data_IF_873864203859
#
_entry.id   IF_873864203859
#
_cell.length_a   1.000
_cell.length_b   1.000
_cell.length_c   1.000
_cell.angle_alpha   90.00
_cell.angle_beta   90.00
_cell.angle_gamma   90.00
#
_symmetry.space_group_name_H-M   'P 1'
#
loop_
_entity.id
_entity.type
_entity.pdbx_description
1 polymer ?
#
# COMPACT_ATOMS: atom_id res chain seq x y z
N UNK A 1 21.62 -11.62 23.20
CA UNK A 1 21.80 -10.36 23.34
C UNK A 1 20.43 -9.92 22.28
N UNK A 2 19.78 -9.47 22.75
CA UNK A 2 18.16 -8.47 21.80
C UNK A 2 19.16 -7.32 21.72
N UNK A 3 19.24 -6.87 20.44
CA UNK A 3 19.66 -5.67 20.35
C UNK A 3 18.08 -4.36 20.26
N UNK A 4 18.32 -3.93 21.55
CA UNK A 4 17.07 -3.45 21.76
C UNK A 4 17.54 -1.77 21.16
N UNK A 5 16.82 -1.43 20.20
CA UNK A 5 17.23 -0.20 20.17
C UNK A 5 17.21 0.60 20.48
N UNK A 6 18.25 1.84 20.50
CA UNK A 6 18.91 2.75 20.95
C UNK A 6 17.57 4.22 21.04
N UNK A 7 17.61 4.95 22.25
CA UNK A 7 16.40 6.23 22.34
C UNK A 7 17.16 6.82 20.98
N UNK A 8 16.18 7.00 20.36
CA UNK A 8 16.25 8.46 19.18
C UNK A 8 14.79 9.56 19.18
N UNK A 9 15.19 10.17 18.89
CA UNK A 9 14.51 11.53 18.37
C UNK A 9 14.43 11.37 17.06
N UNK A 10 13.39 11.21 15.99
CA UNK A 10 13.34 11.08 14.89
C UNK A 10 13.42 12.17 13.91
N UNK A 11 14.26 12.83 12.57
CA UNK A 11 13.99 13.57 11.84
C UNK A 11 12.74 14.42 11.61
N UNK A 12 12.54 15.82 12.02
CA UNK A 12 11.44 16.17 11.67
C UNK A 12 10.88 17.36 10.63
N UNK A 13 10.03 17.82 10.32
CA UNK A 13 9.90 19.51 9.18
C UNK A 13 9.36 19.93 10.36
N UNK A 14 9.15 21.55 9.78
CA UNK A 14 8.45 22.38 10.39
C UNK A 14 8.29 23.56 8.98
N UNK A 15 6.99 24.17 8.96
CA UNK A 15 7.22 25.46 8.15
C UNK A 15 6.54 26.65 8.93
N UNK A 16 6.68 27.88 7.99
CA UNK A 16 6.01 29.00 8.81
C UNK A 16 5.86 29.97 7.20
N UNK A 17 5.23 31.05 7.08
CA UNK A 17 5.20 31.69 6.33
C UNK A 17 6.43 32.62 6.69
N UNK A 18 6.76 33.42 5.74
CA UNK A 18 8.12 34.07 5.70
C UNK A 18 7.89 35.14 6.56
N UNK A 19 8.83 35.63 7.21
CA UNK A 19 8.70 36.33 8.20
C UNK A 19 7.73 36.17 9.54
N UNK A 20 7.43 35.24 9.68
CA UNK A 20 6.67 34.82 11.01
C UNK A 20 7.68 34.01 11.48
N UNK A 21 7.13 32.86 12.95
CA UNK A 21 8.05 32.63 13.91
C UNK A 21 7.63 31.21 14.00
N UNK A 22 8.65 30.46 13.79
CA UNK A 22 8.17 28.80 14.05
C UNK A 22 8.17 28.47 15.58
N UNK A 23 7.44 27.93 16.28
CA UNK A 23 7.45 27.63 17.07
C UNK A 23 7.25 25.99 17.45
N UNK A 24 8.33 25.33 19.00
CA UNK A 24 8.20 23.59 18.89
C UNK A 24 7.50 23.36 20.16
N UNK A 25 6.87 22.14 20.25
CA UNK A 25 6.08 21.55 21.40
C UNK A 25 6.85 20.62 21.77
N UNK A 26 6.46 19.85 22.65
CA UNK A 26 7.14 18.70 23.54
C UNK A 26 6.76 17.68 22.63
N UNK A 27 6.02 17.49 22.17
CA UNK A 27 5.67 16.42 20.63
C UNK A 27 6.66 16.23 19.84
N UNK A 28 6.98 17.80 19.61
CA UNK A 28 8.56 17.74 18.41
C UNK A 28 9.71 17.09 18.56
N UNK A 29 9.46 16.58 19.84
CA UNK A 29 11.14 16.00 20.51
C UNK A 29 10.57 14.42 20.92
N UNK A 30 9.56 14.40 21.00
CA UNK A 30 9.05 12.83 20.92
C UNK A 30 10.51 11.70 21.36
N UNK A 31 10.68 11.18 22.33
CA UNK A 31 11.44 9.88 21.65
C UNK A 31 10.52 8.43 21.58
N UNK A 32 11.57 8.17 20.43
CA UNK A 32 11.58 6.47 19.88
C UNK A 32 12.53 5.22 20.60
N UNK A 33 11.91 4.36 20.35
CA UNK A 33 12.78 3.42 20.73
C UNK A 33 13.22 3.14 22.03
N UNK A 34 12.22 4.25 23.40
CA UNK A 34 12.75 4.13 24.17
C UNK A 34 11.79 3.90 25.19
N UNK A 35 11.07 2.81 25.85
CA UNK A 35 10.14 2.40 26.74
C UNK A 35 10.24 3.14 28.01
N UNK A 36 9.87 4.26 28.51
CA UNK A 36 9.78 4.74 29.32
C UNK A 36 11.01 6.29 29.75
N UNK A 37 12.37 6.07 28.37
CA UNK A 37 13.13 6.82 28.57
C UNK A 37 12.70 8.50 28.35
N UNK A 38 13.23 9.45 28.95
CA UNK A 38 12.92 10.72 28.39
C UNK A 38 13.88 11.47 28.39
N UNK A 39 13.69 12.75 27.45
CA UNK A 39 14.48 13.73 27.22
C UNK A 39 14.90 14.43 28.08
N UNK A 40 16.38 14.91 28.63
CA UNK A 40 16.88 15.55 29.15
C UNK A 40 16.93 16.85 28.75
N UNK A 41 18.03 16.55 27.80
CA UNK A 41 18.57 18.17 26.87
C UNK A 41 18.85 17.36 25.43
N UNK A 42 18.91 18.67 24.64
CA UNK A 42 19.36 18.60 23.41
C UNK A 42 20.64 19.84 23.19
N UNK A 43 21.66 19.12 22.26
CA UNK A 43 22.89 19.83 22.09
C UNK A 43 22.60 20.46 20.72
N UNK A 44 22.82 21.84 20.33
CA UNK A 44 22.38 22.01 18.72
C UNK A 44 24.14 22.10 18.36
N UNK A 45 24.10 20.91 17.45
CA UNK A 45 24.83 21.21 16.24
C UNK A 45 25.43 21.34 15.03
N UNK A 46 24.15 22.04 14.51
CA UNK A 46 24.39 22.68 13.42
C UNK A 46 23.31 24.09 13.84
N UNK A 47 23.72 24.96 13.08
CA UNK A 47 22.90 25.97 13.13
C UNK A 47 22.08 26.41 12.00
N UNK A 48 20.40 27.04 11.69
CA UNK A 48 20.07 27.00 10.68
C UNK A 48 20.98 28.40 9.48
N UNK A 49 20.75 28.38 8.30
CA UNK A 49 21.52 29.29 7.91
C UNK A 49 20.72 30.55 7.94
N UNK A 50 21.74 31.75 8.19
CA UNK A 50 21.66 33.12 8.40
C UNK A 50 20.70 33.82 7.15
N UNK A 51 20.77 33.24 6.35
CA UNK A 51 19.82 33.77 5.47
C UNK A 51 18.31 33.38 5.17
N UNK A 52 18.15 32.62 6.00
CA UNK A 52 16.59 32.03 6.41
C UNK A 52 15.94 32.53 7.29
N UNK A 53 17.01 32.57 8.78
CA UNK A 53 16.31 33.12 9.99
C UNK A 53 17.29 32.56 10.79
N UNK A 54 16.91 33.06 12.23
CA UNK A 54 17.71 32.94 13.68
C UNK A 54 16.75 31.66 14.60
N UNK A 55 17.87 31.00 14.91
CA UNK A 55 17.05 29.91 15.84
C UNK A 55 17.34 30.93 17.21
N UNK A 56 16.14 30.66 18.49
CA UNK A 56 16.15 31.46 19.46
C UNK A 56 15.61 30.88 20.53
N UNK A 57 16.17 31.32 22.04
CA UNK A 57 15.63 30.08 23.30
C UNK A 57 15.35 31.48 23.92
N UNK A 58 14.19 31.36 24.51
CA UNK A 58 14.10 32.76 25.26
C UNK A 58 13.81 34.32 24.67
N UNK A 59 14.37 34.38 23.22
CA UNK A 59 14.46 35.47 22.85
C UNK A 59 15.80 35.98 22.21
N UNK A 60 16.79 34.93 22.52
CA UNK A 60 18.06 35.27 22.63
C UNK A 60 18.74 34.54 21.34
N UNK A 61 19.45 34.01 20.71
CA UNK A 61 19.88 33.92 19.23
C UNK A 61 20.96 32.39 20.20
N UNK A 62 20.57 31.51 19.68
CA UNK A 62 21.44 30.42 20.08
C UNK A 62 22.96 30.40 19.30
N UNK A 63 23.78 29.85 20.02
CA UNK A 63 25.16 29.76 19.15
C UNK A 63 25.22 27.31 18.93
N UNK A 64 26.14 27.38 18.44
CA UNK A 64 26.46 26.09 18.09
C UNK A 64 27.17 25.62 19.27
N UNK A 65 27.05 24.47 19.73
CA UNK A 65 26.92 23.47 20.73
C UNK A 65 26.19 24.24 22.16
N UNK A 66 25.78 24.96 21.86
CA UNK A 66 24.09 25.27 22.90
C UNK A 66 23.66 24.42 23.56
N UNK A 67 23.62 23.80 24.49
CA UNK A 67 22.59 22.63 25.62
C UNK A 67 21.03 23.79 26.23
N UNK A 68 20.18 22.80 25.21
CA UNK A 68 18.66 23.30 25.67
C UNK A 68 18.25 22.21 26.41
N UNK A 69 17.51 22.48 27.91
CA UNK A 69 17.00 21.33 28.49
C UNK A 69 15.81 21.05 28.28
N UNK A 70 15.24 19.96 28.04
CA UNK A 70 13.96 19.58 27.85
C UNK A 70 12.80 20.46 28.43
N UNK A 71 12.84 20.79 29.07
CA UNK A 71 11.83 21.75 30.21
C UNK A 71 11.85 23.26 29.49
N UNK A 72 12.86 23.66 29.04
CA UNK A 72 12.84 24.69 28.01
C UNK A 72 12.38 25.19 26.65
N UNK A 73 11.92 23.36 26.09
CA UNK A 73 11.74 23.24 24.64
C UNK A 73 10.63 24.08 24.44
N UNK A 74 10.06 24.20 24.91
CA UNK A 74 8.59 24.77 24.65
C UNK A 74 8.70 26.58 24.77
N UNK A 75 10.62 27.35 25.10
CA UNK A 75 11.02 28.68 24.58
C UNK A 75 11.83 28.36 23.46
N UNK A 76 11.81 27.19 22.48
CA UNK A 76 12.72 27.38 21.45
C UNK A 76 11.67 27.87 20.43
N UNK A 77 12.59 29.06 19.78
CA UNK A 77 11.39 29.43 18.12
C UNK A 77 13.15 29.90 17.20
N UNK A 78 12.56 29.77 15.94
CA UNK A 78 13.29 29.72 14.54
C UNK A 78 12.12 30.65 14.36
N UNK A 79 12.96 31.85 13.60
CA UNK A 79 12.32 33.58 13.54
C UNK A 79 12.92 33.64 11.74
N UNK A 80 11.77 33.36 11.57
CA UNK A 80 12.04 33.62 9.55
C UNK A 80 12.42 35.44 9.02
N UNK A 81 13.17 35.21 8.55
CA UNK A 81 13.07 36.90 7.76
C UNK A 81 12.27 37.22 6.99
N UNK A 82 11.76 38.01 6.98
CA UNK A 82 10.68 38.44 5.80
C UNK A 82 11.15 38.34 4.71
N UNK A 83 12.29 38.73 4.00
CA UNK A 83 12.81 38.22 2.49
C UNK A 83 14.04 37.33 3.13
N UNK A 84 14.21 36.09 2.71
CA UNK A 84 15.10 35.12 3.02
C UNK A 84 15.61 35.24 1.33
N UNK A 85 17.11 34.98 1.44
CA UNK A 85 17.54 34.31 0.34
C UNK A 85 17.42 32.48 0.56
N UNK A 86 16.90 31.97 1.03
CA UNK A 86 16.63 30.88 0.65
C UNK A 86 15.10 30.36 1.00
N UNK A 87 14.76 29.40 -0.02
CA UNK A 87 13.24 28.82 0.50
C UNK A 87 13.40 27.66 1.82
N UNK A 88 14.17 26.90 2.23
CA UNK A 88 14.30 25.71 2.84
C UNK A 88 15.76 26.22 3.88
N UNK A 89 15.78 25.87 5.03
CA UNK A 89 17.31 25.33 5.89
C UNK A 89 17.33 24.29 6.85
N UNK A 90 18.20 24.08 7.95
CA UNK A 90 18.16 22.91 8.84
C UNK A 90 19.00 23.51 10.01
N UNK A 91 18.50 22.45 10.89
CA UNK A 91 19.00 22.85 12.40
C UNK A 91 19.36 21.42 12.62
N UNK A 92 20.68 20.91 13.51
CA UNK A 92 20.85 19.54 14.22
C UNK A 92 20.79 20.06 15.44
N UNK A 93 20.44 18.89 16.07
CA UNK A 93 20.87 18.61 17.33
C UNK A 93 21.15 17.33 17.51
N UNK A 94 21.95 16.60 19.24
CA UNK A 94 22.28 15.44 19.78
C UNK A 94 21.04 15.81 20.94
N UNK A 95 20.37 14.90 20.89
CA UNK A 95 19.01 14.60 21.92
C UNK A 95 20.34 13.60 23.53
N UNK A 96 19.81 14.25 24.56
CA UNK A 96 20.19 13.40 25.61
C UNK A 96 19.28 12.81 26.89
N UNK A 97 19.18 11.79 26.81
CA UNK A 97 18.02 11.00 27.76
C UNK A 97 18.85 10.51 29.26
N UNK A 98 17.57 11.03 30.08
CA UNK A 98 17.25 10.28 31.34
C UNK A 98 17.79 9.29 32.17
N UNK A 99 18.18 8.17 31.13
CA UNK A 99 19.46 6.87 31.50
C UNK A 99 20.98 6.93 31.01
N UNK A 100 21.21 8.75 31.07
CA UNK A 100 22.40 9.19 30.82
C UNK A 100 22.82 9.00 29.35
N UNK A 101 22.58 8.67 28.32
CA UNK A 101 23.21 7.84 26.99
C UNK A 101 22.64 9.20 26.36
N UNK A 102 23.40 9.52 25.00
CA UNK A 102 23.10 10.25 23.79
C UNK A 102 23.21 9.53 22.91
N UNK A 103 22.21 10.08 21.62
CA UNK A 103 21.87 9.56 20.37
C UNK A 103 23.63 9.62 19.82
N UNK A 104 23.83 8.40 19.23
CA UNK A 104 25.13 8.58 18.25
C UNK A 104 24.70 9.37 17.18
N UNK A 105 23.85 9.66 16.99
CA UNK A 105 23.60 10.27 15.52
C UNK A 105 22.43 11.77 16.03
N UNK A 106 23.08 13.22 15.10
CA UNK A 106 22.38 14.20 15.19
C UNK A 106 20.57 14.10 14.79
N UNK A 107 19.73 14.11 15.36
CA UNK A 107 18.33 14.76 14.22
C UNK A 107 18.38 16.50 13.45
N UNK A 108 17.94 15.56 12.67
CA UNK A 108 18.07 17.33 11.82
C UNK A 108 16.46 17.61 11.74
N UNK A 109 16.15 19.49 11.68
CA UNK A 109 15.21 19.66 11.74
C UNK A 109 15.06 20.49 10.39
N UNK A 110 14.08 19.76 9.55
CA UNK A 110 14.06 20.97 8.27
C UNK A 110 12.95 21.87 8.36
N UNK A 111 13.62 22.75 8.23
CA UNK A 111 12.76 24.44 8.44
C UNK A 111 11.94 24.87 6.71
N UNK A 112 10.67 24.79 6.24
CA UNK A 112 10.11 25.03 4.97
C UNK A 112 9.65 26.69 5.34
N UNK A 113 10.16 27.57 4.18
CA UNK A 113 10.03 29.07 4.11
C UNK A 113 8.84 29.44 3.27
N UNK A 114 7.70 29.24 3.55
CA UNK A 114 6.48 29.55 2.45
C UNK A 114 5.65 30.78 2.33
N UNK A 115 5.50 30.93 0.98
CA UNK A 115 4.89 32.22 0.55
C UNK A 115 3.26 32.59 0.56
N UNK A 116 2.79 30.90 0.75
CA UNK A 116 1.14 31.08 1.15
C UNK A 116 0.89 29.52 2.06
N UNK A 117 -0.43 29.52 3.09
CA UNK A 117 -0.47 28.43 3.81
C UNK A 117 -0.72 27.44 3.09
N UNK A 118 0.13 26.10 3.62
CA UNK A 118 -0.64 24.63 2.83
C UNK A 118 -0.72 23.90 4.08
N UNK A 119 -2.06 23.11 4.23
CA UNK A 119 -2.59 22.24 4.82
C UNK A 119 -1.63 21.03 5.35
N UNK A 120 -1.76 20.52 6.83
CA UNK A 120 -1.07 19.23 7.07
C UNK A 120 -1.75 17.84 6.01
N UNK A 121 -0.81 16.72 5.35
CA UNK A 121 -2.08 15.70 4.95
C UNK A 121 -2.57 14.90 6.06
N UNK A 122 -3.72 14.38 5.37
CA UNK A 122 -4.38 13.10 6.25
C UNK A 122 -3.61 11.49 6.32
N UNK A 123 -3.74 10.79 7.11
CA UNK A 123 -3.06 9.88 6.76
C UNK A 123 -4.52 8.87 7.91
N UNK A 124 -4.44 7.76 7.36
CA UNK A 124 -5.51 6.51 7.58
C UNK A 124 -4.89 5.35 8.58
N UNK A 125 -5.64 5.03 9.24
CA UNK A 125 -4.80 3.73 9.92
C UNK A 125 -5.43 2.29 8.51
N UNK A 126 -4.56 1.50 8.91
CA UNK A 126 -4.60 0.17 8.13
C UNK A 126 -4.97 -0.82 8.97
N UNK A 127 -5.55 -1.69 7.91
CA UNK A 127 -5.77 -3.23 8.74
C UNK A 127 -5.17 -4.55 7.30
N UNK A 128 -4.38 -4.83 7.92
CA UNK A 128 -3.80 -6.00 6.76
C UNK A 128 -3.40 -7.29 7.42
N UNK A 129 -3.34 -8.52 6.17
CA UNK A 129 -2.97 -10.11 6.85
C UNK A 129 -1.94 -10.36 6.27
N UNK A 130 -1.39 -11.41 6.28
CA UNK A 130 -0.68 -12.15 5.75
C UNK A 130 -0.43 -13.00 7.00
N UNK A 131 0.69 -14.72 6.03
CA UNK A 131 0.97 -15.87 6.26
C UNK A 131 1.89 -16.37 7.23
N UNK A 132 2.08 -16.78 7.75
CA UNK A 132 3.72 -17.08 8.65
C UNK A 132 5.06 -17.15 7.90
N UNK A 133 5.75 -16.30 7.83
CA UNK A 133 6.94 -16.37 6.58
C UNK A 133 6.28 -15.55 5.31
N UNK A 134 5.15 -15.15 5.59
CA UNK A 134 5.03 -14.66 4.07
C UNK A 134 4.92 -13.11 4.11
N UNK A 135 6.01 -12.19 3.05
CA UNK A 135 6.09 -10.39 2.97
C UNK A 135 4.62 -10.46 2.17
N UNK A 136 4.73 -9.36 2.32
CA UNK A 136 3.13 -8.70 1.73
C UNK A 136 3.84 -6.96 1.76
N UNK A 137 2.81 -6.87 0.47
CA UNK A 137 3.25 -5.56 -0.35
C UNK A 137 2.12 -4.37 0.41
N UNK A 138 2.09 -3.44 0.83
CA UNK A 138 1.33 -2.55 1.13
C UNK A 138 1.76 -1.20 0.13
N UNK A 139 0.61 -0.61 1.02
CA UNK A 139 0.55 1.18 0.20
C UNK A 139 0.26 1.85 1.64
N UNK A 140 1.06 3.12 1.84
CA UNK A 140 0.58 3.77 3.04
C UNK A 140 -1.41 4.72 2.41
N UNK A 141 -2.16 4.60 3.17
CA UNK A 141 -3.22 5.59 2.86
C UNK A 141 -3.06 7.51 3.62
N UNK A 142 -2.94 8.33 2.44
CA UNK A 142 -3.00 9.24 2.91
C UNK A 142 -3.45 10.21 1.84
N UNK A 143 -3.98 11.27 2.08
CA UNK A 143 -4.64 12.59 1.26
C UNK A 143 -3.90 13.92 1.89
N UNK A 144 -3.79 15.00 0.93
CA UNK A 144 -3.65 16.15 1.11
C UNK A 144 -4.43 16.60 -0.05
N UNK A 145 -4.81 17.90 1.09
CA UNK A 145 -5.88 18.86 0.41
C UNK A 145 -5.68 19.45 -0.93
N UNK A 146 -4.27 20.06 -0.68
CA UNK A 146 -3.81 20.93 -1.85
C UNK A 146 -3.18 19.84 -3.17
N UNK A 147 -2.89 18.17 -3.31
CA UNK A 147 -3.03 17.50 -3.69
C UNK A 147 -1.50 17.18 -4.18
N UNK A 148 -0.65 18.04 -3.00
CA UNK A 148 1.04 17.79 -2.45
C UNK A 148 1.67 16.31 -2.65
N UNK A 149 2.69 15.77 -3.42
CA UNK A 149 3.47 14.45 -2.96
C UNK A 149 3.93 14.13 -1.84
N UNK A 150 3.25 13.10 -1.25
CA UNK A 150 3.52 12.81 -0.39
C UNK A 150 5.18 11.75 0.25
N UNK A 151 5.53 11.87 0.84
CA UNK A 151 6.52 11.32 1.06
C UNK A 151 6.21 10.26 2.66
N UNK A 152 6.61 9.45 3.00
CA UNK A 152 6.41 8.70 4.40
C UNK A 152 7.14 8.51 5.57
N UNK A 153 7.14 8.22 6.85
CA UNK A 153 8.03 7.93 7.47
C UNK A 153 7.23 6.97 8.68
N UNK A 154 8.25 6.06 9.27
CA UNK A 154 7.74 5.31 10.24
C UNK A 154 8.27 5.65 11.39
N UNK A 155 6.90 5.81 12.73
CA UNK A 155 7.26 6.22 13.63
C UNK A 155 7.45 5.03 14.58
N UNK A 156 6.57 4.07 15.25
CA UNK A 156 7.08 2.69 15.51
C UNK A 156 6.92 1.64 14.47
N UNK A 157 8.35 1.05 14.90
CA UNK A 157 8.09 -0.12 14.54
C UNK A 157 7.44 -1.72 14.88
N UNK A 158 7.22 -2.23 14.10
CA UNK A 158 6.49 -3.71 14.41
C UNK A 158 7.46 -4.98 15.39
N UNK A 159 7.04 -5.34 15.95
CA UNK A 159 7.61 -6.33 16.97
C UNK A 159 7.90 -7.85 16.52
N UNK A 160 7.08 -8.16 15.38
CA UNK A 160 6.70 -9.81 15.15
C UNK A 160 7.66 -9.65 13.64
N UNK A 161 7.45 -8.51 13.21
CA UNK A 161 8.32 -8.52 11.80
C UNK A 161 8.95 -6.99 11.43
N UNK A 162 9.74 -6.61 10.18
CA UNK A 162 10.44 -5.34 9.86
C UNK A 162 9.37 -5.06 8.25
N UNK A 163 9.79 -3.64 8.32
CA UNK A 163 8.88 -2.58 7.61
C UNK A 163 10.22 -2.55 6.38
N UNK A 164 9.86 -2.19 5.03
CA UNK A 164 10.89 -1.84 4.09
C UNK A 164 10.25 -0.77 3.16
N UNK A 165 10.44 0.90 3.45
CA UNK A 165 10.01 1.36 2.71
C UNK A 165 10.72 1.33 1.78
N UNK A 166 9.64 1.76 0.35
CA UNK A 166 10.14 2.21 -1.01
C UNK A 166 11.35 3.36 -1.16
N UNK A 167 11.80 2.94 -1.79
CA UNK A 167 13.77 4.44 -1.55
C UNK A 167 13.31 5.35 -2.44
N UNK A 168 12.05 5.04 -3.69
CA UNK A 168 12.09 6.42 -4.23
C UNK A 168 10.75 7.72 -3.40
N UNK A 169 10.30 6.94 -1.92
CA UNK A 169 9.80 7.86 -1.02
C UNK A 169 8.03 8.01 -1.51
N UNK A 170 7.43 6.42 -2.70
CA UNK A 170 6.29 6.24 -2.74
C UNK A 170 5.72 5.87 -1.44
N UNK A 171 4.23 5.43 -1.81
CA UNK A 171 3.73 4.73 -0.16
C UNK A 171 3.96 3.21 -0.31
N UNK A 172 4.66 2.60 -1.25
CA UNK A 172 4.60 1.39 -1.19
C UNK A 172 5.68 1.20 0.03
N UNK A 173 5.19 0.14 0.59
CA UNK A 173 6.39 -0.86 1.88
C UNK A 173 6.25 -2.21 1.59
N UNK A 174 6.52 -3.13 1.88
CA UNK A 174 7.32 -4.18 2.44
C UNK A 174 6.72 -4.87 3.72
N UNK A 175 6.50 -5.29 4.30
CA UNK A 175 6.29 -5.88 5.62
C UNK A 175 6.73 -7.45 5.88
N UNK A 176 7.63 -7.84 6.36
CA UNK A 176 8.37 -9.24 6.19
C UNK A 176 8.26 -9.55 7.52
N UNK A 177 7.09 -10.71 8.40
CA UNK A 177 7.08 -11.20 9.25
C UNK A 177 8.58 -11.94 9.51
N UNK A 178 8.98 -11.73 11.16
CA UNK A 178 9.89 -12.82 11.25
C UNK A 178 10.01 -13.95 11.45
N UNK A 179 10.88 -15.13 11.35
CA UNK A 179 10.81 -16.45 11.04
C UNK A 179 9.52 -16.99 11.97
N UNK A 180 8.58 -17.85 11.94
CA UNK A 180 7.34 -18.58 12.45
C UNK A 180 7.23 -17.98 12.99
N UNK A 181 6.72 -16.16 13.40
CA UNK A 181 5.80 -15.70 13.92
C UNK A 181 4.42 -15.82 13.02
N UNK A 182 3.62 -15.34 14.45
CA UNK A 182 2.05 -15.30 14.08
C UNK A 182 1.16 -14.65 15.02
N UNK A 183 0.41 -14.12 15.26
CA UNK A 183 -0.60 -13.44 15.46
C UNK A 183 -0.76 -12.08 15.43
N UNK A 184 -1.01 -10.92 16.50
CA UNK A 184 -0.79 -9.57 15.55
C UNK A 184 -0.14 -9.19 15.65
N UNK A 185 0.57 -7.89 14.96
CA UNK A 185 1.71 -6.86 15.02
C UNK A 185 1.03 -5.61 14.53
N UNK A 186 1.96 -4.45 14.77
CA UNK A 186 1.78 -3.52 14.43
C UNK A 186 2.69 -2.23 14.30
N UNK A 187 2.47 -1.45 13.13
CA UNK A 187 3.57 0.08 13.33
C UNK A 187 2.64 0.88 13.46
N UNK A 188 3.27 1.85 12.75
CA UNK A 188 2.80 3.74 12.92
C UNK A 188 3.48 4.62 12.01
N UNK A 189 2.86 5.09 11.39
CA UNK A 189 3.13 6.48 9.94
C UNK A 189 2.86 7.39 10.05
N UNK A 190 4.00 8.25 9.61
CA UNK A 190 3.32 9.93 9.04
C UNK A 190 3.67 10.07 7.61
N UNK A 191 2.76 10.61 7.09
CA UNK A 191 2.81 11.48 5.79
C UNK A 191 3.10 12.91 5.74
N UNK A 192 4.25 12.77 4.99
CA UNK A 192 4.69 14.31 4.88
C UNK A 192 4.29 14.68 3.68
N UNK A 193 3.96 16.51 3.34
CA UNK A 193 3.77 16.81 1.86
C UNK A 193 5.45 17.60 1.86
N UNK A 194 5.14 18.66 0.48
CA UNK A 194 5.87 19.41 -0.17
C UNK A 194 6.33 20.34 0.52
N UNK A 195 5.29 20.45 1.68
CA UNK A 195 5.89 22.06 2.68
C UNK A 195 6.49 21.32 4.10
N UNK A 196 6.44 20.05 4.01
CA UNK A 196 6.88 19.74 4.77
C UNK A 196 6.04 19.63 6.02
N UNK A 197 4.88 19.76 5.93
CA UNK A 197 3.79 19.69 7.17
C UNK A 197 2.92 17.81 6.86
N UNK A 198 3.33 17.66 8.66
CA UNK A 198 3.37 16.22 8.91
C UNK A 198 2.12 16.13 9.13
N UNK A 199 1.26 14.66 9.03
CA UNK A 199 0.30 13.77 9.68
C UNK A 199 0.30 13.81 10.68
N UNK A 200 -1.05 13.52 11.61
CA UNK A 200 -1.49 12.72 12.81
C UNK A 200 -0.85 11.01 12.42
N UNK A 201 -0.44 11.07 13.54
CA UNK A 201 0.35 9.57 13.14
C UNK A 201 -0.99 8.38 13.24
N UNK A 202 -0.50 7.58 11.61
CA UNK A 202 -1.31 6.67 11.47
C UNK A 202 -1.21 4.81 11.83
N UNK A 203 -1.89 4.53 12.38
CA UNK A 203 -1.65 2.71 12.94
C UNK A 203 -1.95 1.66 11.78
N UNK A 204 -1.06 1.08 11.12
CA UNK A 204 -1.09 -0.31 10.28
C UNK A 204 -1.07 -1.22 11.40
N UNK A 205 -2.37 -2.07 11.36
CA UNK A 205 -2.32 -3.52 12.10
C UNK A 205 -2.15 -4.46 10.73
N UNK A 206 -1.61 -5.29 11.06
CA UNK A 206 -1.14 -6.76 10.56
C UNK A 206 -1.24 -7.92 11.38
N UNK A 207 -2.64 -9.20 10.87
CA UNK A 207 -2.75 -10.07 11.52
C UNK A 207 -1.77 -11.34 10.35
N UNK A 208 -0.79 -11.45 10.74
CA UNK A 208 -0.36 -12.66 10.96
C UNK A 208 -0.93 -14.63 11.12
N UNK A 209 -1.28 -14.50 10.02
CA UNK A 209 -2.09 -16.36 10.30
C UNK A 209 -1.12 -18.07 9.91
N UNK A 210 -1.70 -18.68 10.47
CA UNK A 210 -0.93 -19.61 9.88
C UNK A 210 -1.76 -20.46 8.86
N UNK A 211 -1.65 -20.56 8.04
CA UNK A 211 -2.01 -21.21 6.86
C UNK A 211 -2.46 -22.76 6.99
N UNK A 212 -4.14 -22.83 6.44
CA UNK A 212 -4.38 -23.81 6.41
C UNK A 212 -3.91 -24.94 5.44
N UNK A 213 -3.55 -24.28 4.45
CA UNK A 213 -3.21 -25.46 3.71
C UNK A 213 -1.61 -26.02 4.23
N UNK A 214 -1.67 -26.89 3.65
CA UNK A 214 -0.01 -27.79 3.41
C UNK A 214 0.51 -27.17 2.32
N UNK A 215 0.40 -26.81 1.59
CA UNK A 215 1.02 -26.17 0.39
C UNK A 215 2.01 -24.81 0.35
N UNK A 216 2.98 -25.15 0.35
CA UNK A 216 4.29 -23.82 0.21
C UNK A 216 4.80 -24.02 -1.49
N UNK A 217 4.93 -23.13 -1.80
CA UNK A 217 5.85 -22.93 -3.08
C UNK A 217 7.16 -22.52 -3.31
N UNK A 218 8.16 -23.19 -3.78
CA UNK A 218 9.23 -22.90 -4.09
C UNK A 218 9.82 -21.70 -4.71
N UNK A 219 8.78 -21.35 -5.52
CA UNK A 219 8.84 -20.21 -6.38
C UNK A 219 8.21 -18.95 -6.47
N UNK A 220 7.90 -18.55 -5.11
CA UNK A 220 6.97 -17.90 -4.53
C UNK A 220 7.66 -16.78 -3.33
N UNK A 221 9.07 -16.87 -2.52
CA UNK A 221 9.65 -16.29 -1.54
C UNK A 221 10.22 -15.26 -2.39
N UNK A 222 9.33 -13.90 -1.75
CA UNK A 222 9.56 -12.57 -2.27
C UNK A 222 8.87 -11.51 -3.11
N UNK A 223 7.73 -12.89 -3.69
CA UNK A 223 7.13 -12.38 -4.86
C UNK A 223 5.60 -11.65 -4.10
N UNK A 224 5.89 -10.68 -4.86
CA UNK A 224 4.13 -9.75 -3.82
C UNK A 224 2.75 -10.61 -4.02
N UNK A 225 2.67 -11.46 -4.78
CA UNK A 225 1.79 -12.40 -4.75
C UNK A 225 2.01 -13.79 -4.00
N UNK A 226 2.21 -13.69 -3.40
CA UNK A 226 3.39 -14.89 -2.31
C UNK A 226 1.50 -15.17 -1.13
N UNK A 227 1.22 -14.17 -0.79
CA UNK A 227 -0.10 -14.53 0.14
C UNK A 227 -0.99 -14.70 -0.84
N UNK A 228 -1.20 -14.07 -1.58
CA UNK A 228 -2.61 -14.72 -2.57
C UNK A 228 -2.66 -15.68 -3.54
N UNK A 229 -1.34 -16.51 -3.81
CA UNK A 229 -1.17 -17.75 -3.85
C UNK A 229 -1.20 -18.73 -2.85
N UNK A 230 -1.28 -18.88 -2.08
CA UNK A 230 -1.45 -19.65 -0.57
C UNK A 230 -2.83 -19.57 -0.44
N UNK A 231 -3.79 -18.47 -0.01
CA UNK A 231 -5.17 -17.68 -0.43
C UNK A 231 -5.89 -19.06 -1.03
N UNK A 232 -5.28 -18.90 -2.14
CA UNK A 232 -6.37 -19.55 -3.50
C UNK A 232 -5.93 -20.90 -3.35
N UNK A 233 -4.93 -21.31 -3.08
CA UNK A 233 -4.89 -22.71 -2.80
C UNK A 233 -5.72 -23.12 -1.16
N UNK A 234 -5.79 -22.32 0.07
CA UNK A 234 -6.77 -22.58 1.11
C UNK A 234 -8.17 -22.74 0.36
N UNK A 235 -8.51 -21.78 -0.20
CA UNK A 235 -9.92 -21.82 -0.98
C UNK A 235 -10.59 -22.51 -1.87
N UNK A 236 -9.29 -23.51 -2.03
CA UNK A 236 -9.53 -24.67 -3.43
C UNK A 236 -9.84 -24.07 -4.95
N UNK A 237 -9.55 -22.58 -5.18
CA UNK A 237 -9.24 -22.41 -6.49
C UNK A 237 -7.86 -22.61 -7.20
N UNK A 238 -6.84 -22.52 -6.80
CA UNK A 238 -5.62 -22.56 -7.50
C UNK A 238 -4.85 -23.52 -6.72
N UNK A 239 -4.21 -23.96 -7.02
CA UNK A 239 -3.19 -25.07 -6.31
C UNK A 239 -1.47 -25.05 -7.27
N UNK A 240 -1.27 -24.50 -8.51
CA UNK A 240 -0.30 -25.15 -9.40
C UNK A 240 0.26 -26.02 -9.44
N UNK A 241 1.40 -26.26 -9.98
CA UNK A 241 1.85 -27.62 -10.41
C UNK A 241 2.71 -27.90 -8.64
N UNK A 242 3.02 -29.57 -8.66
CA UNK A 242 3.24 -30.33 -8.31
C UNK A 242 4.84 -31.38 -9.02
N UNK A 243 5.73 -31.21 -8.57
CA UNK A 243 7.28 -31.90 -9.11
C UNK A 243 8.21 -32.43 -7.98
N UNK A 244 8.47 -33.35 -7.89
CA UNK A 244 9.55 -33.60 -7.20
C UNK A 244 9.26 -33.44 -6.05
N UNK A 245 8.40 -33.62 -5.07
CA UNK A 245 8.25 -33.15 -3.72
C UNK A 245 7.61 -31.42 -3.61
N UNK A 246 8.01 -30.88 -4.44
CA UNK A 246 7.55 -29.65 -4.26
C UNK A 246 6.18 -28.83 -5.05
N UNK A 247 5.92 -27.93 -4.54
CA UNK A 247 4.98 -26.69 -5.30
C UNK A 247 5.74 -26.42 -6.00
N UNK A 248 4.95 -25.40 -7.44
CA UNK A 248 5.35 -24.53 -8.16
C UNK A 248 3.94 -24.00 -8.24
N UNK A 249 4.09 -22.24 -7.79
CA UNK A 249 3.31 -21.54 -8.59
C UNK A 249 2.92 -20.89 -10.36
N UNK A 250 4.03 -20.88 -10.71
CA UNK A 250 4.62 -20.14 -12.10
C UNK A 250 4.29 -18.65 -11.96
N UNK A 251 4.73 -17.80 -11.16
CA UNK A 251 4.40 -16.75 -11.41
C UNK A 251 3.95 -15.80 -12.58
N UNK A 252 5.25 -16.00 -13.36
CA UNK A 252 5.21 -15.35 -14.65
C UNK A 252 4.61 -16.18 -15.69
N UNK A 253 3.58 -17.28 -15.53
CA UNK A 253 3.12 -17.75 -16.44
C UNK A 253 2.15 -17.22 -17.53
N UNK A 254 1.72 -16.46 -18.21
CA UNK A 254 0.52 -16.01 -19.11
C UNK A 254 -0.70 -16.74 -18.30
N UNK A 255 -1.71 -16.31 -18.52
CA UNK A 255 -3.10 -16.81 -18.06
C UNK A 255 -3.80 -16.69 -19.22
N UNK A 256 -4.57 -17.93 -19.56
CA UNK A 256 -5.64 -17.79 -20.36
C UNK A 256 -7.05 -17.49 -20.22
N UNK A 257 -7.95 -17.17 -21.13
CA UNK A 257 -9.29 -16.32 -20.63
C UNK A 257 -10.19 -17.39 -19.71
N UNK A 258 -10.05 -18.77 -20.15
CA UNK A 258 -10.68 -19.86 -20.02
C UNK A 258 -10.15 -20.49 -18.64
N UNK A 259 -8.85 -20.07 -18.33
CA UNK A 259 -7.97 -20.31 -16.90
C UNK A 259 -8.77 -19.16 -15.94
N UNK A 260 -8.71 -18.33 -16.42
CA UNK A 260 -8.97 -16.77 -15.24
C UNK A 260 -10.44 -16.73 -15.03
N UNK A 261 -11.54 -16.94 -16.13
CA UNK A 261 -12.76 -17.21 -15.78
C UNK A 261 -13.44 -18.33 -14.87
N UNK A 262 -13.01 -19.33 -14.97
CA UNK A 262 -12.92 -20.39 -14.17
C UNK A 262 -12.59 -20.09 -12.93
N UNK A 263 -11.02 -19.98 -12.53
CA UNK A 263 -10.36 -19.40 -11.08
C UNK A 263 -11.56 -18.35 -10.74
N UNK A 264 -12.04 -17.16 -11.61
CA UNK A 264 -12.79 -16.45 -10.86
C UNK A 264 -14.19 -16.91 -10.92
N UNK A 265 -14.94 -17.70 -11.38
CA UNK A 265 -15.86 -18.08 -11.20
C UNK A 265 -15.96 -19.06 -9.53
N UNK A 266 -14.93 -19.64 -9.51
CA UNK A 266 -14.68 -20.88 -8.05
C UNK A 266 -14.58 -19.57 -7.06
N UNK A 267 -13.88 -18.23 -7.51
CA UNK A 267 -13.60 -17.64 -6.58
C UNK A 267 -14.80 -16.78 -5.68
N UNK A 268 -16.07 -16.67 -6.78
CA UNK A 268 -17.13 -16.06 -6.36
C UNK A 268 -18.23 -17.37 -5.57
N UNK A 269 -18.00 -18.38 -5.92
CA UNK A 269 -18.83 -19.31 -5.31
C UNK A 269 -19.50 -19.87 -6.83
N UNK A 270 -19.62 -19.91 -7.83
CA UNK A 270 -20.79 -20.04 -9.34
C UNK A 270 -19.88 -21.39 -9.72
N UNK A 271 -20.83 -22.25 -9.31
CA UNK A 271 -20.69 -23.59 -10.08
C UNK A 271 -20.51 -23.43 -11.71
N UNK A 272 -19.97 -24.34 -12.29
CA UNK A 272 -19.73 -24.59 -13.89
C UNK A 272 -21.21 -25.83 -14.50
N UNK A 273 -21.84 -25.21 -15.25
CA UNK A 273 -22.97 -25.92 -15.55
C UNK A 273 -22.37 -27.67 -15.61
N UNK A 274 -22.91 -28.48 -15.30
CA UNK A 274 -22.73 -30.02 -15.24
C UNK A 274 -23.19 -30.43 -16.65
N UNK A 275 -22.06 -31.83 -17.60
CA UNK A 275 -22.20 -32.45 -19.08
C UNK A 275 -22.48 -31.18 -19.98
N UNK A 276 -21.69 -30.15 -19.97
CA UNK A 276 -21.72 -29.12 -21.12
C UNK A 276 -20.79 -29.68 -22.41
N UNK A 277 -21.18 -30.28 -23.39
CA UNK A 277 -20.58 -30.65 -24.34
C UNK A 277 -20.14 -29.85 -25.69
N UNK A 278 -20.85 -29.08 -25.29
CA UNK A 278 -20.97 -27.86 -26.98
C UNK A 278 -21.31 -26.34 -25.96
N UNK A 279 -20.31 -25.38 -26.51
CA UNK A 279 -21.43 -24.31 -26.55
C UNK A 279 -22.05 -23.50 -27.33
N UNK A 280 -22.38 -22.23 -27.30
CA UNK A 280 -22.67 -21.10 -28.06
C UNK A 280 -21.63 -20.30 -29.31
N UNK A 281 -20.34 -20.88 -28.88
CA UNK A 281 -19.41 -19.71 -29.10
C UNK A 281 -18.96 -20.92 -31.22
N UNK A 282 -19.06 -20.28 -32.26
CA UNK A 282 -18.10 -20.57 -33.53
C UNK A 282 -17.11 -21.16 -33.33
N UNK A 283 -15.94 -20.71 -32.17
CA UNK A 283 -14.99 -21.60 -31.97
C UNK A 283 -14.79 -22.65 -31.09
N UNK A 284 -16.14 -23.08 -30.78
CA UNK A 284 -16.49 -24.48 -29.40
C UNK A 284 -15.49 -25.32 -29.86
N UNK A 285 -15.20 -26.29 -31.06
CA UNK A 285 -13.92 -27.33 -30.75
C UNK A 285 -12.44 -26.30 -30.28
N UNK A 286 -11.99 -25.22 -30.51
CA UNK A 286 -11.25 -24.59 -29.71
C UNK A 286 -11.17 -24.33 -27.73
N UNK A 287 -12.96 -24.18 -27.87
CA UNK A 287 -12.63 -24.17 -26.09
C UNK A 287 -12.34 -25.48 -25.48
N UNK A 288 -11.37 -25.90 -24.72
CA UNK A 288 -11.36 -27.07 -23.67
C UNK A 288 -12.43 -27.83 -23.33
N UNK A 289 -12.58 -28.92 -23.43
CA UNK A 289 -13.76 -29.62 -22.60
C UNK A 289 -13.93 -29.56 -20.60
N UNK A 290 -13.02 -29.11 -20.09
CA UNK A 290 -13.14 -28.71 -19.07
C UNK A 290 -13.95 -27.40 -18.64
N UNK A 291 -13.45 -26.70 -19.47
CA UNK A 291 -13.85 -24.94 -19.60
C UNK A 291 -15.42 -25.07 -20.14
N UNK A 292 -15.78 -25.78 -20.74
CA UNK A 292 -17.14 -25.86 -21.30
C UNK A 292 -18.18 -25.16 -20.44
N UNK A 293 -18.64 -25.76 -19.03
CA UNK A 293 -19.45 -25.59 -18.76
C UNK A 293 -19.32 -24.22 -17.78
N UNK A 294 -18.12 -23.96 -17.25
CA UNK A 294 -17.76 -22.85 -16.96
C UNK A 294 -18.33 -21.55 -18.05
N UNK A 295 -17.68 -21.42 -19.24
CA UNK A 295 -18.03 -20.84 -20.56
C UNK A 295 -19.49 -20.64 -20.20
N UNK A 296 -20.42 -21.67 -20.52
CA UNK A 296 -21.93 -21.97 -20.84
C UNK A 296 -22.45 -20.69 -19.68
N UNK A 297 -21.99 -21.05 -18.21
CA UNK A 297 -22.57 -20.73 -16.93
C UNK A 297 -22.66 -18.93 -16.94
N UNK A 298 -21.23 -18.72 -17.62
CA UNK A 298 -20.81 -16.98 -17.49
C UNK A 298 -21.48 -16.50 -18.51
N UNK A 299 -21.66 -17.29 -19.76
CA UNK A 299 -22.75 -16.51 -20.79
C UNK A 299 -24.24 -16.44 -20.38
N UNK A 300 -24.85 -17.56 -19.72
CA UNK A 300 -26.41 -17.46 -18.83
C UNK A 300 -26.42 -16.36 -18.28
N UNK A 301 -25.31 -15.63 -17.22
CA UNK A 301 -24.96 -15.13 -16.40
C UNK A 301 -25.31 -13.51 -16.60
N UNK A 302 -24.77 -14.01 -17.66
CA UNK A 302 -24.36 -12.64 -18.59
C UNK A 302 -22.83 -11.80 -18.19
N UNK A 303 -22.47 -12.81 -17.28
CA UNK A 303 -20.95 -12.43 -17.02
C UNK A 303 -19.66 -11.86 -18.03
N UNK A 304 -19.96 -12.67 -19.43
CA UNK A 304 -19.37 -13.21 -20.00
C UNK A 304 -20.14 -12.41 -21.81
N UNK A 305 -19.77 -11.81 -22.70
CA UNK A 305 -20.43 -12.01 -24.12
C UNK A 305 -19.18 -12.84 -25.13
N UNK A 306 -18.62 -13.21 -24.77
CA UNK A 306 -17.64 -13.47 -26.25
C UNK A 306 -17.05 -12.32 -26.99
N UNK A 307 -16.19 -11.98 -27.74
CA UNK A 307 -15.83 -10.88 -28.90
C UNK A 307 -16.62 -11.51 -30.00
N UNK A 308 -16.06 -10.87 -31.18
CA UNK A 308 -16.69 -11.31 -32.69
C UNK A 308 -15.13 -10.87 -33.87
N UNK A 309 -15.50 -12.22 -34.42
CA UNK A 309 -14.40 -12.32 -35.40
C UNK A 309 -14.95 -11.71 -36.57
N UNK A 310 -13.54 -11.80 -37.35
CA UNK A 310 -13.76 -10.80 -38.71
C UNK A 310 -15.00 -11.05 -39.53
N UNK A 311 -15.63 -12.36 -39.57
CA UNK A 311 -16.85 -12.44 -39.85
C UNK A 311 -18.04 -12.06 -39.52
N UNK A 312 -17.73 -11.61 -38.00
CA UNK A 312 -18.63 -11.45 -37.11
C UNK A 312 -19.43 -12.12 -36.56
N UNK A 313 -19.23 -13.24 -36.25
CA UNK A 313 -19.41 -14.53 -35.22
C UNK A 313 -18.98 -14.61 -34.09
N UNK A 314 -19.41 -15.03 -33.21
CA UNK A 314 -19.00 -15.07 -31.42
C UNK A 314 -17.77 -16.45 -31.71
N UNK A 315 -17.13 -15.80 -30.65
CA UNK A 315 -15.85 -16.63 -30.72
C UNK A 315 -15.96 -16.06 -28.61
N UNK A 316 -15.09 -17.09 -28.15
CA UNK A 316 -14.41 -16.67 -26.86
C UNK A 316 -13.16 -16.67 -26.96
N UNK A 317 -12.67 -17.24 -27.39
CA UNK A 317 -11.19 -17.76 -27.92
C UNK A 317 -10.62 -17.83 -26.52
N UNK A 318 -10.69 -18.74 -25.72
CA UNK A 318 -10.49 -19.96 -24.60
C UNK A 318 -9.08 -19.92 -24.51
N UNK A 319 -7.94 -20.07 -25.31
CA UNK A 319 -6.85 -20.09 -25.57
C UNK A 319 -5.94 -19.01 -25.35
N UNK A 320 -6.24 -17.64 -26.00
CA UNK A 320 -6.03 -16.76 -25.83
C UNK A 320 -5.40 -16.28 -24.28
N UNK A 321 -4.54 -15.18 -24.24
CA UNK A 321 -3.91 -14.59 -23.04
C UNK A 321 -4.64 -13.53 -22.53
N UNK A 322 -5.45 -13.68 -21.87
CA UNK A 322 -6.44 -12.35 -20.87
C UNK A 322 -5.68 -11.35 -20.69
N UNK A 323 -6.25 -10.48 -21.20
CA UNK A 323 -5.95 -8.97 -20.71
C UNK A 323 -5.94 -8.57 -19.39
N UNK A 324 -5.62 -7.93 -18.63
CA UNK A 324 -6.23 -6.91 -17.10
C UNK A 324 -7.48 -6.27 -17.30
N UNK A 325 -8.18 -5.82 -18.65
CA UNK A 325 -9.14 -5.05 -18.65
C UNK A 325 -10.29 -6.28 -18.86
N UNK A 326 -9.95 -7.42 -19.88
CA UNK A 326 -10.44 -8.45 -19.67
C UNK A 326 -11.04 -9.20 -18.41
N UNK A 327 -9.85 -9.35 -17.68
CA UNK A 327 -9.63 -9.87 -16.23
C UNK A 327 -11.12 -9.02 -15.39
N UNK A 328 -10.71 -7.87 -15.26
CA UNK A 328 -11.54 -6.69 -14.66
C UNK A 328 -12.78 -7.08 -15.47
N UNK A 329 -13.25 -6.51 -16.10
CA UNK A 329 -14.72 -6.62 -16.48
C UNK A 329 -15.72 -7.93 -16.22
N UNK A 330 -14.68 -9.30 -16.33
CA UNK A 330 -15.56 -10.00 -16.03
C UNK A 330 -15.77 -10.61 -14.07
N UNK A 331 -14.28 -10.01 -13.57
CA UNK A 331 -14.46 -9.84 -12.15
C UNK A 331 -15.85 -8.65 -11.58
N UNK A 332 -15.85 -7.32 -11.94
CA UNK A 332 -16.98 -6.64 -12.04
C UNK A 332 -18.31 -6.82 -12.16
N UNK A 333 -18.80 -7.89 -13.19
CA UNK A 333 -19.48 -8.59 -13.51
C UNK A 333 -19.55 -9.78 -12.46
N UNK A 334 -18.78 -10.54 -12.31
CA UNK A 334 -18.83 -11.64 -11.00
C UNK A 334 -19.43 -11.23 -9.64
N UNK A 335 -18.44 -9.87 -9.14
CA UNK A 335 -18.79 -9.16 -8.09
C UNK A 335 -20.54 -8.44 -8.07
N UNK A 336 -20.53 -8.41 -8.96
CA UNK A 336 -22.36 -7.40 -9.22
C UNK A 336 -21.62 -6.02 -8.29
N UNK A 337 -20.43 -5.55 -8.85
CA UNK A 337 -20.58 -3.94 -8.40
C UNK A 337 -21.30 -3.01 -8.84
N UNK A 338 -21.58 -1.95 -8.45
CA UNK A 338 -21.92 -0.92 -8.36
C UNK A 338 -21.03 0.50 -9.27
N UNK A 339 -21.31 0.78 -10.25
CA UNK A 339 -21.17 1.91 -10.97
C UNK A 339 -20.20 3.44 -10.12
N UNK A 340 -19.34 3.38 -10.11
CA UNK A 340 -18.54 4.61 -9.44
C UNK A 340 -17.84 5.92 -10.21
N UNK A 341 -18.07 6.57 -9.60
CA UNK A 341 -17.93 8.27 -10.67
C UNK A 341 -15.98 7.76 -11.19
N UNK A 342 -16.06 8.08 -11.95
CA UNK A 342 -14.35 7.91 -13.19
C UNK A 342 -13.68 8.63 -12.48
N UNK A 343 -14.53 10.45 -12.78
CA UNK A 343 -13.07 10.94 -11.80
C UNK A 343 -12.42 10.78 -10.31
N UNK A 344 -12.74 10.13 -9.73
CA UNK A 344 -12.34 9.76 -8.14
C UNK A 344 -11.96 8.01 -8.31
N UNK A 345 -12.19 7.53 -8.94
CA UNK A 345 -11.79 5.96 -8.89
C UNK A 345 -10.72 5.90 -10.22
N UNK A 346 -10.46 6.60 -11.03
CA UNK A 346 -9.62 6.45 -12.17
C UNK A 346 -8.91 7.20 -12.35
N UNK A 347 -7.59 6.36 -12.85
CA UNK A 347 -6.11 7.07 -13.36
C UNK A 347 -6.35 8.29 -14.88
N UNK A 348 -5.79 9.25 -14.80
CA UNK A 348 -5.66 9.98 -15.70
C UNK A 348 -5.58 9.69 -17.41
N UNK A 349 -6.21 9.97 -18.11
CA UNK A 349 -6.20 8.97 -19.71
C UNK A 349 -7.42 7.63 -19.73
N UNK A 350 -7.75 6.88 -18.43
CA UNK A 350 -8.76 5.47 -18.20
C UNK A 350 -9.73 5.59 -18.92
N UNK A 351 -10.89 6.77 -19.01
CA UNK A 351 -12.53 6.92 -19.39
C UNK A 351 -12.10 6.88 -20.76
N UNK A 352 -11.23 6.48 -21.56
CA UNK A 352 -11.14 6.28 -22.69
C UNK A 352 -10.62 4.93 -23.00
N UNK A 353 -10.59 3.79 -22.06
CA UNK A 353 -11.01 2.63 -22.23
C UNK A 353 -12.08 1.76 -22.37
N UNK A 354 -12.38 0.95 -22.97
CA UNK A 354 -13.43 0.13 -22.54
C UNK A 354 -13.71 -0.52 -21.06
N UNK A 355 -13.14 -0.74 -20.90
CA UNK A 355 -13.03 -1.38 -19.41
C UNK A 355 -13.11 -0.89 -18.73
N UNK A 356 -12.59 0.52 -18.65
CA UNK A 356 -12.33 1.78 -17.88
C UNK A 356 -13.93 1.54 -16.25
N UNK A 357 -14.52 2.25 -16.77
CA UNK A 357 -16.00 1.87 -15.55
C UNK A 357 -15.60 0.36 -14.77
N UNK A 358 -15.63 -0.91 -15.31
CA UNK A 358 -15.20 -1.84 -14.50
C UNK A 358 -14.02 -1.40 -13.73
N UNK A 359 -12.80 -1.13 -14.23
CA UNK A 359 -11.72 -0.72 -13.49
C UNK A 359 -11.64 0.18 -12.34
N UNK A 360 -12.67 1.13 -12.48
CA UNK A 360 -13.37 1.71 -11.40
C UNK A 360 -13.85 1.16 -10.64
N UNK A 361 -14.75 0.39 -10.48
CA UNK A 361 -15.41 -0.44 -9.71
C UNK A 361 -14.88 -1.25 -8.80
N UNK A 362 -13.73 -1.85 -9.48
CA UNK A 362 -12.80 -2.35 -8.53
C UNK A 362 -12.05 -1.72 -8.04
N UNK A 363 -10.86 -0.78 -8.46
CA UNK A 363 -10.49 0.19 -7.43
C UNK A 363 -11.09 0.71 -6.47
N UNK A 364 -12.75 1.14 -6.28
CA UNK A 364 -13.19 1.18 -5.44
C UNK A 364 -13.72 0.88 -4.31
N UNK A 365 -13.62 -0.70 -4.95
CA UNK A 365 -13.55 -1.90 -3.61
C UNK A 365 -12.34 -2.55 -3.22
N UNK A 366 -11.25 -1.54 -3.37
CA UNK A 366 -9.92 -2.11 -2.82
C UNK A 366 -9.35 -3.27 -3.94
N UNK A 367 -10.10 -3.82 -4.81
CA UNK A 367 -9.26 -5.21 -5.35
C UNK A 367 -8.07 -4.33 -5.82
N UNK A 368 -8.01 -3.53 -6.82
CA UNK A 368 -6.98 -2.91 -7.54
C UNK A 368 -6.70 -1.27 -7.11
N UNK A 369 -5.40 -0.87 -7.32
CA UNK A 369 -5.38 0.60 -7.05
C UNK A 369 -5.64 1.61 -7.84
N UNK A 370 -6.09 2.77 -7.92
CA UNK A 370 -6.28 3.75 -8.84
C UNK A 370 -5.54 3.73 -10.08
N UNK A 371 -3.80 3.69 -9.66
CA UNK A 371 -2.97 3.75 -10.73
C UNK A 371 -2.86 2.43 -11.72
N UNK A 372 -3.57 1.78 -11.79
CA UNK A 372 -3.69 0.71 -12.15
C UNK A 372 -5.04 0.37 -13.11
N UNK A 373 -6.12 1.83 -13.12
CA UNK A 373 -6.74 1.37 -14.04
C UNK A 373 -6.56 2.08 -15.20
N UNK A 374 -5.05 2.75 -15.42
CA UNK A 374 -4.43 3.49 -16.64
C UNK A 374 -4.80 2.61 -17.99
N UNK A 375 -5.08 3.11 -18.88
CA UNK A 375 -5.01 2.20 -20.27
C UNK A 375 -4.35 1.30 -20.36
N UNK A 376 -2.49 1.66 -20.29
CA UNK A 376 -1.60 0.73 -20.47
C UNK A 376 -1.53 -0.35 -19.86
N UNK A 377 -2.23 -0.25 -18.46
CA UNK A 377 -2.14 -1.50 -17.65
C UNK A 377 -3.20 -2.44 -18.10
N UNK A 378 -4.72 -1.97 -18.17
CA UNK A 378 -5.49 -2.68 -18.74
C UNK A 378 -5.13 -3.46 -20.02
N UNK A 379 -4.67 -2.78 -21.11
CA UNK A 379 -4.71 -3.11 -22.38
C UNK A 379 -3.32 -4.51 -22.53
N UNK A 380 -2.44 -4.59 -21.03
CA UNK A 380 -1.63 -5.68 -20.92
C UNK A 380 -2.02 -7.30 -20.68
N UNK A 381 -1.30 -8.23 -21.00
CA UNK A 381 -1.85 -9.07 -20.61
C UNK A 381 -1.63 -9.82 -19.15
N UNK A 382 -2.22 -10.41 -18.49
CA UNK A 382 -2.00 -11.07 -17.33
C UNK A 382 -0.85 -12.46 -17.13
N UNK A 383 -0.44 -12.21 -15.77
CA UNK A 383 0.49 -13.52 -15.76
C UNK A 383 -0.34 -14.35 -14.47
N UNK A 384 -0.17 -15.21 -14.01
CA UNK A 384 -0.74 -16.05 -12.65
C UNK A 384 -0.43 -15.02 -11.39
N UNK A 385 0.49 -14.49 -11.01
CA UNK A 385 0.65 -14.00 -9.81
C UNK A 385 0.12 -12.65 -9.83
N UNK A 386 -0.32 -12.37 -10.95
CA UNK A 386 -1.56 -10.79 -11.14
C UNK A 386 -2.63 -11.35 -10.75
N UNK A 387 -3.06 -12.57 -11.63
CA UNK A 387 -4.54 -13.26 -11.66
C UNK A 387 -4.92 -13.46 -10.36
N UNK A 388 -3.90 -13.89 -9.62
CA UNK A 388 -4.17 -14.13 -8.21
C UNK A 388 -4.04 -13.30 -7.32
N UNK A 389 -3.63 -11.93 -7.40
CA UNK A 389 -3.98 -10.34 -6.54
C UNK A 389 -5.15 -10.33 -6.81
N UNK A 390 -5.31 -10.49 -8.00
CA UNK A 390 -6.86 -9.64 -8.66
C UNK A 390 -7.90 -10.64 -8.12
N UNK A 391 -7.83 -12.28 -7.63
CA UNK A 391 -8.74 -12.70 -6.68
C UNK A 391 -8.57 -12.56 -5.48
N UNK A 392 -7.67 -12.82 -5.23
CA UNK A 392 -7.19 -12.09 -3.17
C UNK A 392 -8.29 -11.27 -2.79
N UNK A 393 -8.11 -9.72 -3.53
CA UNK A 393 -8.88 -9.11 -3.66
C UNK A 393 -10.18 -8.84 -3.96
N UNK A 394 -10.70 -9.79 -4.63
CA UNK A 394 -12.12 -10.32 -4.75
C UNK A 394 -13.15 -11.06 -3.61
N UNK A 395 -11.51 -12.31 -2.77
CA UNK A 395 -12.43 -12.90 -1.74
C UNK A 395 -11.76 -11.53 -0.78
N UNK A 396 -11.71 -10.56 -0.39
CA UNK A 396 -11.65 -9.45 0.60
C UNK A 396 -12.85 -9.13 0.34
N UNK A 397 -13.82 -8.35 -0.95
CA UNK A 397 -14.61 -7.66 -0.93
C UNK A 397 -15.65 -8.62 -0.26
N UNK A 398 -15.76 -9.73 -0.97
CA UNK A 398 -16.91 -11.38 -0.43
C UNK A 398 -16.71 -11.65 0.93
N UNK A 399 -15.30 -11.38 1.99
CA UNK A 399 -15.42 -11.40 3.05
C UNK A 399 -15.97 -10.57 4.00
N UNK A 400 -15.52 -8.89 3.42
CA UNK A 400 -16.12 -8.06 3.82
C UNK A 400 -18.12 -7.88 3.60
N UNK A 401 -18.72 -8.58 2.46
CA UNK A 401 -19.93 -8.39 2.12
C UNK A 401 -20.37 -9.60 3.12
N UNK A 402 -20.20 -10.28 3.38
CA UNK A 402 -20.03 -11.49 4.62
C UNK A 402 -20.58 -10.82 5.79
N UNK A 403 -19.62 -10.25 6.72
CA UNK A 403 -19.13 -9.30 7.56
C UNK A 403 -20.45 -8.76 7.66
N UNK A 404 -20.88 -7.63 6.87
CA UNK A 404 -22.28 -6.70 6.69
C UNK A 404 -23.17 -7.34 6.55
N UNK A 405 -23.57 -8.77 6.85
CA UNK A 405 -24.66 -9.71 6.82
C UNK A 405 -25.34 -8.85 5.36
N UNK A 406 -24.20 -8.92 4.11
CA UNK A 406 -24.94 -8.90 2.88
C UNK A 406 -24.54 -10.31 2.38
N UNK A 407 -25.94 -11.67 2.70
CA UNK A 407 -25.62 -12.76 2.10
C UNK A 407 -25.90 -12.63 0.45
N UNK A 408 -25.15 -12.99 -0.35
CA UNK A 408 -25.61 -13.37 -1.82
C UNK A 408 -26.85 -14.25 -1.49
N UNK A 409 -27.13 -14.14 -2.33
CA UNK A 409 -28.40 -14.95 -3.83
C UNK A 409 -27.96 -16.06 -4.36
#
# INVERSE_FOLDING_TARGET
>A
NKNTPSPTIPDFSKNALVGDTVTFSDQDFSVQNGDGIKLTSITITVLPDPGAGTLTLGGQPLAADSVVKASALAGLRFQSLSQPSVTTTTFSFLPTFDNGTQAQQPTTVTLYLLTAANEAPIARNMDLSTYKNVAITGYFDAVDSEGDTLTFQLMDTPARGAVTLAEDGSAKFVYTPYENKTGKDSFTYVAIDSAGNTSSEAKVTIQINKPDTKVTYADMEGDPAHKASIRLAEEGIFVGSYLNGEYFFDPDRPVTRAEFLTMAMATVGMAPLEDVTTTGFTDDAAIPTWAKGAVSAAVMAGVIQGSRDDSGAPVFDASENITQGEATVMLDQLLNLSDVPLEVFSAQGSDAHWAGQAAANLAASGVIRVEETNSAALSTGLDRAQAAMLLDGALDVLSQREEDGWLPW
#
